data_IF_569904639274
#
_entry.id   IF_569904639274
#
_cell.length_a   1.000
_cell.length_b   1.000
_cell.length_c   1.000
_cell.angle_alpha   90.00
_cell.angle_beta   90.00
_cell.angle_gamma   90.00
#
_symmetry.space_group_name_H-M   'P 1'
#
loop_
_entity.id
_entity.type
_entity.pdbx_description
1 polymer ?
#
# COMPACT_ATOMS: atom_id res chain seq x y z
N UNK A 1 3.58 10.25 8.69
CA UNK A 1 5.23 9.47 7.89
C UNK A 1 6.20 11.09 7.64
N UNK A 2 6.58 11.55 8.44
CA UNK A 2 7.53 12.56 8.36
C UNK A 2 8.69 12.80 7.45
N UNK A 3 8.96 11.06 7.18
CA UNK A 3 10.49 10.99 6.60
C UNK A 3 9.81 9.86 5.38
N UNK A 4 8.43 10.35 5.32
CA UNK A 4 8.14 9.30 3.83
C UNK A 4 8.58 10.23 2.56
N UNK A 5 9.37 9.79 1.36
CA UNK A 5 9.09 10.26 0.39
C UNK A 5 9.12 9.53 -1.44
N UNK A 6 8.64 9.37 -1.91
CA UNK A 6 8.49 8.90 -3.08
C UNK A 6 9.78 9.27 -3.73
N UNK A 7 10.07 8.08 -3.75
CA UNK A 7 11.59 7.67 -4.30
C UNK A 7 10.97 7.74 -5.95
N UNK A 8 12.30 8.52 -6.76
CA UNK A 8 11.95 8.80 -8.75
C UNK A 8 12.11 7.27 -9.16
N UNK A 9 12.97 6.71 -8.53
CA UNK A 9 13.05 4.92 -8.61
C UNK A 9 12.34 4.20 -8.49
N UNK A 10 11.54 4.22 -7.36
CA UNK A 10 10.09 3.25 -6.87
C UNK A 10 8.82 3.77 -8.18
N UNK A 11 8.86 5.51 -8.76
CA UNK A 11 7.83 5.71 -9.71
C UNK A 11 7.97 4.90 -10.61
N UNK A 12 9.16 5.17 -11.33
CA UNK A 12 9.77 4.53 -12.30
C UNK A 12 9.28 3.14 -12.49
N UNK A 13 9.67 2.51 -11.94
CA UNK A 13 10.02 0.98 -11.21
C UNK A 13 8.21 0.25 -11.58
N UNK A 14 7.26 0.97 -10.96
CA UNK A 14 5.99 1.23 -10.87
C UNK A 14 5.58 0.96 -11.83
N UNK A 15 5.45 2.16 -12.67
CA UNK A 15 5.30 2.59 -14.27
C UNK A 15 5.64 1.67 -15.44
N UNK A 16 6.39 1.04 -14.51
CA UNK A 16 7.17 -0.21 -15.86
C UNK A 16 6.61 -1.34 -15.78
N UNK A 17 5.90 -1.77 -14.29
CA UNK A 17 5.23 -3.01 -14.10
C UNK A 17 3.90 -3.16 -14.49
N UNK A 18 3.58 -3.99 -14.33
CA UNK A 18 2.18 -5.10 -14.94
C UNK A 18 1.23 -4.44 -13.91
N UNK A 19 1.68 -3.72 -12.81
CA UNK A 19 0.88 -3.58 -11.41
C UNK A 19 -0.05 -2.65 -11.54
N UNK A 20 -1.40 -2.20 -11.48
CA UNK A 20 -2.54 -1.50 -11.74
C UNK A 20 -2.06 -0.57 -9.92
N UNK A 21 -2.28 -0.74 -8.65
CA UNK A 21 -1.67 -0.63 -7.75
C UNK A 21 -0.37 -0.88 -6.81
N UNK A 22 0.16 0.01 -6.60
CA UNK A 22 1.36 -0.45 -5.15
C UNK A 22 1.17 0.88 -4.07
N UNK A 23 0.55 0.12 -2.78
CA UNK A 23 0.09 0.53 -2.14
C UNK A 23 1.24 -0.02 -0.47
N UNK A 24 1.41 1.46 0.68
CA UNK A 24 1.89 0.69 1.68
C UNK A 24 1.19 0.55 2.74
N UNK A 25 1.82 -0.80 3.53
CA UNK A 25 1.04 -1.34 4.62
C UNK A 25 2.00 -0.81 5.45
N UNK A 26 1.09 -0.31 7.05
CA UNK A 26 1.94 -0.27 7.96
C UNK A 26 1.61 -1.65 9.50
N UNK A 27 2.45 -1.68 10.26
CA UNK A 27 2.35 -1.99 11.29
C UNK A 27 0.59 -1.89 11.74
N UNK A 28 -0.29 -2.86 12.53
CA UNK A 28 -1.29 -2.52 12.61
C UNK A 28 -1.43 -1.44 14.18
N UNK A 29 -2.06 -0.42 14.15
CA UNK A 29 -2.65 0.34 14.97
C UNK A 29 -3.60 -0.27 15.80
N UNK A 30 -3.65 0.42 17.45
CA UNK A 30 -4.92 0.18 18.60
C UNK A 30 -6.23 0.10 17.52
N UNK A 31 -6.08 0.88 16.80
CA UNK A 31 -7.88 0.86 16.28
C UNK A 31 -8.53 0.18 14.80
N UNK A 32 -7.06 -0.57 14.73
CA UNK A 32 -7.31 -1.34 13.34
C UNK A 32 -6.40 -2.79 13.65
N UNK A 33 -6.57 -3.54 14.86
CA UNK A 33 -6.09 -4.70 15.33
C UNK A 33 -5.82 -5.71 14.30
N UNK A 34 -6.95 -5.52 13.82
CA UNK A 34 -7.03 -7.48 12.45
C UNK A 34 -6.29 -6.73 11.19
N UNK A 35 -5.89 -5.55 10.86
CA UNK A 35 -5.26 -5.02 9.29
C UNK A 35 -6.47 -4.99 8.05
N UNK A 36 -5.71 -4.80 7.37
CA UNK A 36 -6.49 -4.96 6.20
C UNK A 36 -6.12 -5.62 5.30
N UNK A 37 -4.88 -6.05 5.24
CA UNK A 37 -4.59 -6.74 3.69
C UNK A 37 -2.78 -7.47 3.98
N UNK A 38 -2.82 -9.16 3.49
CA UNK A 38 -1.39 -9.40 4.09
C UNK A 38 -0.59 -9.14 3.06
N UNK A 39 0.24 -9.62 2.78
CA UNK A 39 1.57 -8.99 1.87
C UNK A 39 2.40 -10.67 1.80
N UNK A 40 3.15 -10.89 0.47
CA UNK A 40 3.60 -11.83 0.43
C UNK A 40 5.09 -11.21 -0.33
N UNK A 41 5.94 -11.16 0.52
CA UNK A 41 7.37 -10.77 -0.25
C UNK A 41 8.05 -11.28 -1.18
N UNK A 42 8.58 -11.22 -2.09
CA UNK A 42 9.86 -11.84 -3.08
C UNK A 42 10.65 -12.73 -2.60
N UNK A 43 10.91 -13.80 -2.11
CA UNK A 43 11.42 -14.77 -1.79
C UNK A 43 13.22 -14.83 -2.69
N UNK A 44 13.20 -14.17 -4.25
CA UNK A 44 13.98 -14.36 -4.93
C UNK A 44 15.09 -12.90 -5.00
N UNK A 45 14.29 -12.04 -4.22
CA UNK A 45 15.61 -10.56 -4.87
C UNK A 45 15.33 -10.03 -6.23
N UNK A 46 14.47 -10.68 -7.08
CA UNK A 46 13.81 -10.00 -9.02
C UNK A 46 12.50 -9.17 -8.25
N UNK A 47 12.81 -8.49 -7.79
CA UNK A 47 11.76 -7.70 -7.98
C UNK A 47 11.86 -6.93 -9.89
N UNK A 48 10.74 -7.08 -10.59
CA UNK A 48 11.03 -6.52 -11.13
C UNK A 48 11.05 -4.92 -10.93
N UNK A 49 12.17 -4.39 -11.10
CA UNK A 49 12.60 -2.88 -11.23
C UNK A 49 12.41 -2.31 -9.79
N UNK A 50 12.79 -2.84 -8.82
CA UNK A 50 12.46 -2.40 -7.03
C UNK A 50 13.78 -2.17 -6.74
N UNK A 51 15.09 -2.91 -7.20
CA UNK A 51 16.25 -3.59 -6.28
C UNK A 51 17.46 -2.39 -7.02
N UNK A 52 17.66 -1.89 -6.12
CA UNK A 52 19.39 -1.30 -6.28
C UNK A 52 19.51 0.29 -6.59
N UNK A 53 19.35 0.70 -5.46
CA UNK A 53 20.96 1.38 -4.73
C UNK A 53 21.50 1.40 -3.21
N UNK A 54 21.75 0.90 -3.07
CA UNK A 54 22.83 0.58 -1.37
C UNK A 54 24.07 -0.43 -1.73
N UNK A 55 25.01 0.85 -1.97
CA UNK A 55 26.56 0.39 -1.77
C UNK A 55 26.48 0.71 -0.30
N UNK A 56 26.51 -0.38 0.73
CA UNK A 56 26.98 -1.07 2.19
C UNK A 56 27.25 -1.89 2.56
N UNK A 57 27.93 -2.58 2.82
CA UNK A 57 28.32 -3.91 3.21
C UNK A 57 27.71 -4.20 4.64
N UNK A 58 26.96 -5.30 4.45
CA UNK A 58 26.75 -6.24 5.52
C UNK A 58 25.61 -6.11 6.63
N UNK A 59 24.35 -6.18 5.62
CA UNK A 59 23.21 -6.49 6.46
C UNK A 59 22.01 -6.97 4.85
N UNK A 60 21.74 -8.25 4.57
CA UNK A 60 20.71 -8.85 4.23
C UNK A 60 19.94 -7.91 4.35
N UNK A 61 18.64 -7.21 3.45
CA UNK A 61 17.66 -6.36 3.71
C UNK A 61 16.58 -7.36 3.34
N UNK A 62 15.90 -7.52 4.61
CA UNK A 62 14.38 -8.32 4.31
C UNK A 62 13.84 -7.35 3.33
N UNK A 63 13.37 -8.25 2.36
CA UNK A 63 12.78 -8.09 1.29
C UNK A 63 11.31 -7.01 1.92
N UNK A 64 11.29 -5.88 2.33
CA UNK A 64 10.14 -5.02 2.35
C UNK A 64 9.03 -4.74 1.20
N UNK A 65 9.07 -5.52 -0.26
CA UNK A 65 8.62 -5.21 -0.91
C UNK A 65 8.29 -6.77 -1.57
N UNK A 66 6.61 -6.46 -2.04
CA UNK A 66 6.40 -8.01 -2.63
C UNK A 66 4.77 -7.51 -3.22
N UNK A 67 3.67 -8.25 -2.77
CA UNK A 67 2.77 -8.45 -3.80
C UNK A 67 1.63 -8.32 -2.41
N UNK A 68 0.49 -7.24 -2.66
CA UNK A 68 -0.64 -7.13 -1.42
C UNK A 68 -1.53 -8.32 -1.91
N UNK A 69 -1.91 -9.29 -0.69
CA UNK A 69 -3.28 -9.96 -0.52
C UNK A 69 -4.39 -9.90 -0.01
N UNK A 70 -5.05 -10.31 -0.73
CA UNK A 70 -6.58 -10.25 -0.12
C UNK A 70 -7.33 -11.76 0.50
N UNK A 71 -7.01 -11.37 1.53
CA UNK A 71 -6.97 -12.90 2.60
C UNK A 71 -8.58 -12.61 2.87
N UNK A 72 -8.77 -14.11 3.01
CA UNK A 72 -10.24 -14.34 3.86
C UNK A 72 -10.61 -13.55 5.30
N UNK A 73 -11.50 -13.58 5.25
CA UNK A 73 -11.84 -13.24 6.54
C UNK A 73 -11.61 -13.99 8.34
N UNK A 74 -11.90 -15.66 7.30
CA UNK A 74 -11.08 -16.78 8.52
C UNK A 74 -9.48 -17.50 8.11
N UNK A 75 -9.10 -16.33 7.45
CA UNK A 75 -7.55 -16.67 7.33
C UNK A 75 -6.28 -16.48 8.78
N UNK A 76 -5.65 -16.83 9.17
CA UNK A 76 -4.76 -16.64 10.27
C UNK A 76 -3.72 -16.29 9.76
N UNK A 77 -3.17 -16.39 8.21
CA UNK A 77 -2.45 -14.98 8.09
C UNK A 77 -2.35 -13.96 8.18
N UNK A 78 -1.07 -13.03 9.12
CA UNK A 78 -0.99 -12.28 9.04
C UNK A 78 -1.60 -11.31 8.27
N UNK A 79 -2.24 -9.99 9.03
CA UNK A 79 -2.45 -8.57 8.22
C UNK A 79 -1.61 -7.22 8.57
N UNK A 80 -1.77 -6.39 7.62
CA UNK A 80 -1.36 -5.33 7.93
C UNK A 80 -2.01 -3.92 7.30
N UNK A 81 -2.11 -3.09 8.44
CA UNK A 81 -2.60 -1.62 8.04
C UNK A 81 -2.37 -0.90 6.86
N UNK A 82 -3.34 -0.70 5.60
CA UNK A 82 -3.23 0.14 4.59
C UNK A 82 -3.02 1.86 5.53
N UNK A 83 -1.67 2.13 4.81
CA UNK A 83 -1.49 3.62 5.62
C UNK A 83 -2.18 4.66 4.67
N UNK A 84 -3.20 4.56 3.79
CA UNK A 84 -3.90 5.07 2.70
C UNK A 84 -2.79 6.14 1.78
N UNK A 85 -1.19 5.78 1.54
CA UNK A 85 -0.67 5.95 0.60
C UNK A 85 -0.06 4.76 -0.14
N UNK A 86 -0.63 5.73 -1.58
CA UNK A 86 -0.54 4.55 -2.64
C UNK A 86 -0.39 5.30 -3.72
N UNK A 87 0.60 4.46 -4.96
CA UNK A 87 0.59 4.81 -6.53
C UNK A 87 -0.45 3.98 -7.07
N UNK A 88 -0.87 4.82 -8.00
CA UNK A 88 -2.32 4.17 -8.90
C UNK A 88 -1.74 4.70 -10.42
N UNK A 89 -1.93 3.60 -11.31
CA UNK A 89 -2.32 3.86 -12.79
C UNK A 89 -3.72 3.93 -13.31
N UNK A 90 -3.92 4.64 -14.10
CA UNK A 90 -5.03 5.38 -14.33
C UNK A 90 -5.92 4.33 -14.72
N UNK A 91 -5.94 2.61 -15.11
CA UNK A 91 -6.13 1.75 -15.72
C UNK A 91 -6.93 1.08 -14.41
N UNK A 92 -6.31 1.19 -12.90
CA UNK A 92 -7.22 0.70 -12.54
C UNK A 92 -8.60 2.18 -12.12
N UNK A 93 -8.77 2.91 -12.99
CA UNK A 93 -9.89 3.65 -12.30
C UNK A 93 -10.70 3.31 -13.92
N UNK A 94 -10.39 2.31 -14.80
CA UNK A 94 -11.29 2.13 -15.86
C UNK A 94 -12.18 0.38 -15.53
N UNK A 95 -13.34 0.92 -16.26
CA UNK A 95 -14.27 -0.17 -16.57
C UNK A 95 -13.88 -1.99 -16.06
N UNK A 96 -12.67 -2.21 -16.25
CA UNK A 96 -12.73 -3.35 -15.58
C UNK A 96 -12.53 -3.84 -13.98
N UNK A 97 -12.28 -2.50 -13.59
CA UNK A 97 -11.67 -2.14 -11.93
C UNK A 97 -12.74 -0.97 -11.34
N UNK A 98 -13.69 -0.79 -11.99
CA UNK A 98 -14.46 0.63 -11.86
C UNK A 98 -15.45 0.99 -12.73
N UNK A 99 -17.08 0.73 -12.08
CA UNK A 99 -17.79 1.20 -13.17
C UNK A 99 -18.42 2.84 -13.11
N UNK A 100 -17.31 3.07 -12.35
CA UNK A 100 -18.05 4.99 -12.74
C UNK A 100 -17.08 5.48 -13.65
N UNK A 101 -18.13 5.93 -14.43
CA UNK A 101 -17.68 6.89 -15.95
C UNK A 101 -16.54 7.85 -15.69
N UNK A 102 -16.13 8.34 -16.79
CA UNK A 102 -15.00 9.33 -16.51
C UNK A 102 -15.75 10.65 -16.28
N UNK A 103 -15.36 11.19 -15.50
CA UNK A 103 -15.56 12.56 -14.73
C UNK A 103 -17.03 12.51 -13.58
N UNK A 104 -17.13 11.09 -13.33
CA UNK A 104 -18.58 10.62 -12.64
C UNK A 104 -19.25 11.63 -12.54
N UNK A 105 -20.51 12.20 -13.84
CA UNK A 105 -21.44 12.81 -13.72
C UNK A 105 -22.39 13.01 -12.79
N UNK A 106 -22.76 11.60 -12.45
CA UNK A 106 -23.76 11.31 -11.48
C UNK A 106 -23.11 11.56 -9.75
N UNK A 107 -22.24 11.82 -9.31
CA UNK A 107 -21.65 11.61 -8.16
C UNK A 107 -21.46 10.39 -7.66
N UNK A 108 -21.10 9.63 -8.23
CA UNK A 108 -21.41 7.93 -8.01
C UNK A 108 -20.47 7.95 -6.88
N UNK A 109 -20.28 7.19 -5.70
CA UNK A 109 -19.60 6.41 -4.35
C UNK A 109 -19.14 5.68 -4.40
N UNK A 110 -17.67 5.08 -4.72
CA UNK A 110 -17.65 3.57 -4.88
C UNK A 110 -16.21 3.50 -3.41
N UNK A 111 -16.29 2.63 -2.87
CA UNK A 111 -15.18 2.49 -1.65
C UNK A 111 -14.26 1.92 -2.55
N UNK A 112 -12.73 2.56 -2.04
CA UNK A 112 -11.36 2.28 -2.88
C UNK A 112 -10.88 0.53 -2.36
N UNK A 113 -11.56 -0.22 -1.08
CA UNK A 113 -11.37 -1.40 -0.89
C UNK A 113 -11.85 -2.73 -1.47
N UNK A 114 -13.11 -2.44 -1.86
CA UNK A 114 -13.53 -3.31 -3.08
C UNK A 114 -12.56 -3.34 -4.47
N UNK A 115 -12.40 -2.65 -4.96
CA UNK A 115 -11.24 -2.38 -6.46
C UNK A 115 -9.99 -3.17 -5.80
N UNK A 116 -9.37 -2.24 -4.54
CA UNK A 116 -7.83 -2.70 -4.66
C UNK A 116 -8.31 -4.08 -4.35
N UNK A 117 -9.18 -5.02 -3.25
CA UNK A 117 -9.26 -6.46 -3.24
C UNK A 117 -9.43 -7.39 -4.66
N UNK A 118 -10.10 -6.69 -5.75
CA UNK A 118 -10.49 -7.11 -7.21
C UNK A 118 -9.33 -7.81 -7.75
N UNK A 119 -8.49 -6.24 -7.45
CA UNK A 119 -6.79 -5.81 -8.54
C UNK A 119 -6.09 -7.25 -7.80
N UNK A 120 -6.16 -7.06 -6.32
CA UNK A 120 -5.24 -8.07 -5.48
C UNK A 120 -5.31 -9.56 -5.92
N UNK A 121 -6.45 -10.37 -6.13
CA UNK A 121 -6.73 -11.52 -6.65
C UNK A 121 -6.50 -11.85 -7.92
N UNK A 122 -5.70 -10.97 -8.88
CA UNK A 122 -5.38 -11.05 -9.80
C UNK A 122 -3.87 -10.65 -10.42
N UNK A 123 -3.20 -10.42 -8.91
CA UNK A 123 -1.70 -9.90 -8.56
C UNK A 123 -1.54 -8.80 -8.89
N UNK A 124 -2.04 -7.33 -9.37
CA UNK A 124 -2.15 -6.65 -9.77
C UNK A 124 -1.26 -5.18 -8.82
N UNK A 125 -1.93 -6.10 -7.39
CA UNK A 125 -1.18 -4.62 -6.72
C UNK A 125 -0.05 -5.17 -5.92
N UNK A 126 1.21 -4.78 -6.28
CA UNK A 126 2.11 -4.11 -5.29
C UNK A 126 1.80 -3.86 -3.90
N UNK A 127 2.95 -4.03 -2.91
CA UNK A 127 3.18 -3.67 -1.63
C UNK A 127 4.62 -3.17 -1.01
N UNK A 128 4.56 -2.32 -0.28
CA UNK A 128 5.47 -2.21 0.89
C UNK A 128 5.38 -2.16 2.05
N UNK A 129 5.93 -2.67 2.93
CA UNK A 129 5.86 -2.79 4.52
C UNK A 129 6.62 -1.71 4.49
N UNK A 130 6.24 -0.46 5.23
CA UNK A 130 6.58 0.61 6.40
C UNK A 130 6.73 0.54 7.57
N UNK A 131 7.61 0.88 8.13
CA UNK A 131 7.96 -0.03 9.69
C UNK A 131 8.08 1.65 10.58
N UNK A 132 8.23 2.55 9.55
CA UNK A 132 8.64 3.60 10.72
C UNK A 132 7.68 4.25 11.04
N UNK A 133 7.71 5.60 11.67
CA UNK A 133 6.12 6.26 12.24
C UNK A 133 5.39 6.69 11.32
N UNK A 134 4.12 6.18 11.47
CA UNK A 134 3.16 6.89 11.17
C UNK A 134 1.82 6.63 12.15
N UNK A 135 1.02 7.64 11.60
CA UNK A 135 -0.49 7.76 12.17
C UNK A 135 -1.49 8.35 11.50
N UNK A 136 -2.66 8.13 11.44
CA UNK A 136 -3.84 8.10 10.97
C UNK A 136 -4.20 9.13 11.59
N UNK A 137 -4.54 10.56 11.14
CA UNK A 137 -4.74 11.65 11.54
C UNK A 137 -6.74 12.07 11.43
N UNK A 138 -7.71 10.32 10.91
CA UNK A 138 -8.70 10.78 10.50
C UNK A 138 -9.46 11.53 11.57
N UNK A 139 -9.23 11.76 12.54
CA UNK A 139 -10.55 12.62 13.49
C UNK A 139 -9.77 13.79 13.92
N UNK A 140 -10.28 14.79 14.57
CA UNK A 140 -9.63 15.79 15.41
C UNK A 140 -9.52 15.53 16.50
N UNK A 141 -9.81 13.82 17.28
CA UNK A 141 -9.31 13.84 18.64
C UNK A 141 -7.56 13.59 18.26
N UNK A 142 -7.30 12.65 17.45
CA UNK A 142 -5.86 12.13 16.59
C UNK A 142 -5.34 13.08 16.16
N UNK A 143 -5.62 13.90 15.91
CA UNK A 143 -4.60 14.90 15.37
C UNK A 143 -4.39 15.92 16.50
N UNK A 144 -5.22 16.30 17.61
CA UNK A 144 -5.12 16.76 19.17
C UNK A 144 -4.15 15.82 19.65
N UNK A 145 -4.06 14.54 19.77
CA UNK A 145 -3.11 13.36 20.35
C UNK A 145 -1.87 13.83 19.98
N UNK A 146 -1.62 13.58 18.69
CA UNK A 146 -0.19 13.72 17.97
C UNK A 146 0.06 14.96 17.86
N UNK A 147 -0.91 16.59 17.78
CA UNK A 147 0.00 18.04 18.58
C UNK A 147 0.10 17.82 19.89
N UNK A 148 -0.03 17.45 20.34
CA UNK A 148 0.18 17.12 22.31
C UNK A 148 1.83 16.38 22.08
N UNK A 149 1.74 15.24 21.21
CA UNK A 149 3.38 14.76 21.37
C UNK A 149 3.96 15.40 21.03
N UNK A 150 4.48 16.30 19.83
CA UNK A 150 4.92 16.87 19.43
C UNK A 150 5.61 18.14 19.62
N UNK A 151 5.09 18.43 21.67
CA UNK A 151 5.25 19.68 22.54
C UNK A 151 6.44 19.03 23.76
#
# INVERSE_FOLDING_TARGET
MPDFSFASEAYASFAASKQLAHIWLVPNPAQNPRGDFGIVFDATGQTDGFAQSATSLCEVPTPNHGLALNLPNNSAAPRRTFSTVALYKKAFFQSTWCDIPAGNPHGVKAPLAPMLRAAMDHGLVGATLYEQAWSDVGTPERLAEINNVAR
#
